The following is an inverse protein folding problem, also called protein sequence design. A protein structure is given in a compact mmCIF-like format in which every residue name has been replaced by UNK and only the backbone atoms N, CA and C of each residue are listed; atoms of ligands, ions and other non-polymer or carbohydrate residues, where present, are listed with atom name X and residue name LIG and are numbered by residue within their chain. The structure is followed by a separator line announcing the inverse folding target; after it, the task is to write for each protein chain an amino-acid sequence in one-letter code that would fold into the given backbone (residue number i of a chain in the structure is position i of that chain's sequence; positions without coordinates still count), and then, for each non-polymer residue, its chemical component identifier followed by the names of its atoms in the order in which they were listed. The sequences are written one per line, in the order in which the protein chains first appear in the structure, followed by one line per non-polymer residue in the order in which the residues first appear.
data_IF_781099585080
#
_entry.id   IF_781099585080
#
_cell.length_a   1.000
_cell.length_b   1.000
_cell.length_c   1.000
_cell.angle_alpha   90.00
_cell.angle_beta   90.00
_cell.angle_gamma   90.00
#
_symmetry.space_group_name_H-M   'P 1'
#
loop_
_entity.id
_entity.type
_entity.pdbx_description
1 polymer ?
#
# COMPACT_ATOMS: atom_id res chain seq x y z
N UNK A 1 -11.18 9.65 4.60
CA UNK A 1 -9.98 8.36 3.92
C UNK A 1 -8.76 8.84 4.86
N UNK A 2 -8.19 8.00 5.83
CA UNK A 2 -6.84 8.50 6.20
C UNK A 2 -5.69 8.35 5.39
N UNK A 3 -5.02 9.01 5.36
CA UNK A 3 -3.84 9.36 4.62
C UNK A 3 -2.20 10.06 5.39
N UNK A 4 -1.03 9.16 4.80
CA UNK A 4 -0.27 9.15 5.83
C UNK A 4 0.81 10.10 4.44
N UNK A 5 1.47 11.53 4.84
CA UNK A 5 1.69 12.34 4.26
C UNK A 5 3.10 12.31 5.05
N UNK A 6 4.16 11.72 3.81
CA UNK A 6 5.82 11.21 4.66
C UNK A 6 6.45 12.73 4.02
N UNK A 7 5.96 13.92 4.20
CA UNK A 7 6.69 15.46 3.60
C UNK A 7 8.48 15.50 3.79
N UNK A 8 8.80 15.03 4.94
CA UNK A 8 10.14 14.54 4.75
C UNK A 8 10.54 13.58 3.61
N UNK A 9 10.31 12.95 2.96
CA UNK A 9 10.77 12.43 2.36
C UNK A 9 11.73 12.76 1.09
N UNK A 10 13.32 12.47 1.17
CA UNK A 10 13.76 13.59 0.03
C UNK A 10 13.47 14.63 -0.59
N UNK A 11 13.61 15.69 0.18
CA UNK A 11 13.31 16.99 0.12
C UNK A 11 13.82 18.01 -0.95
N UNK A 12 15.29 17.35 -0.69
CA UNK A 12 16.07 17.46 -2.26
C UNK A 12 16.99 16.12 -2.51
N UNK A 13 17.76 16.35 -3.70
CA UNK A 13 18.41 15.38 -3.90
C UNK A 13 19.48 14.88 -3.08
N UNK A 14 19.93 15.72 -1.94
CA UNK A 14 20.60 15.06 -0.61
C UNK A 14 20.08 14.43 0.18
N UNK A 15 19.09 14.50 0.26
CA UNK A 15 18.19 14.41 1.44
C UNK A 15 18.08 14.80 2.48
N UNK A 16 19.02 16.37 2.11
CA UNK A 16 18.87 17.59 3.76
C UNK A 16 18.01 17.52 4.28
N UNK A 17 17.31 17.52 5.74
CA UNK A 17 15.94 17.77 6.34
C UNK A 17 15.22 16.76 6.21
N UNK A 18 15.88 15.42 5.48
CA UNK A 18 14.82 14.40 5.65
C UNK A 18 14.30 13.77 7.07
N UNK A 19 14.84 14.14 8.10
CA UNK A 19 14.24 13.80 9.57
C UNK A 19 14.02 14.59 10.33
N UNK A 20 13.24 15.88 9.44
CA UNK A 20 12.74 16.94 10.13
C UNK A 20 11.57 16.60 10.50
N UNK A 21 10.45 17.02 11.13
CA UNK A 21 9.29 16.69 11.98
C UNK A 21 8.07 17.14 11.17
N UNK A 22 7.93 17.27 9.77
CA UNK A 22 7.23 17.79 8.26
C UNK A 22 5.88 17.04 8.20
N UNK A 23 6.54 15.74 8.50
CA UNK A 23 5.51 14.14 8.37
C UNK A 23 4.01 14.56 8.81
N UNK A 24 2.78 13.82 8.36
CA UNK A 24 1.18 14.32 9.24
C UNK A 24 0.65 13.02 8.81
N UNK A 25 -0.25 13.13 9.19
CA UNK A 25 -1.47 11.69 8.93
C UNK A 25 -2.81 12.79 9.13
N UNK A 26 -3.36 12.82 7.78
CA UNK A 26 -4.48 13.38 7.77
C UNK A 26 -5.65 12.35 7.74
N UNK A 27 -7.05 12.65 7.64
CA UNK A 27 -8.34 12.77 7.00
C UNK A 27 -8.95 13.21 6.38
N UNK A 28 -9.26 12.50 5.22
CA UNK A 28 -10.14 13.59 4.04
C UNK A 28 -11.26 13.05 4.14
N UNK A 29 -12.39 14.09 3.80
CA UNK A 29 -14.12 13.79 4.11
C UNK A 29 -14.58 14.09 2.92
N UNK A 30 -15.28 13.18 2.02
CA UNK A 30 -16.25 13.44 1.08
C UNK A 30 -17.54 13.87 1.66
N UNK A 31 -18.16 15.75 1.48
CA UNK A 31 -18.91 15.64 2.48
C UNK A 31 -20.38 15.85 1.46
N UNK A 32 -20.02 15.99 0.18
CA UNK A 32 -21.47 16.13 -0.31
C UNK A 32 -21.68 14.95 -1.36
N UNK A 33 -20.92 13.68 -1.21
CA UNK A 33 -20.35 12.61 -1.73
C UNK A 33 -20.50 12.40 -3.39
N UNK A 34 -19.69 13.72 -3.84
CA UNK A 34 -19.43 12.99 -5.67
C UNK A 34 -17.97 12.77 -5.90
N UNK A 35 -17.68 12.24 -4.66
CA UNK A 35 -15.98 11.54 -5.53
C UNK A 35 -15.18 12.12 -4.86
N UNK A 36 -15.01 13.45 -4.16
CA UNK A 36 -13.48 14.14 -4.41
C UNK A 36 -14.07 14.84 -3.26
N UNK A 37 -12.54 15.13 -2.32
CA UNK A 37 -12.34 15.02 -0.56
C UNK A 37 -12.48 16.70 -0.48
N UNK A 38 -13.47 17.18 0.05
CA UNK A 38 -13.83 18.47 0.38
C UNK A 38 -12.98 19.42 1.73
N UNK A 39 -13.14 18.32 2.57
CA UNK A 39 -12.47 18.33 3.47
C UNK A 39 -11.41 17.44 4.29
N UNK A 40 -10.29 18.38 5.04
CA UNK A 40 -8.78 17.57 5.44
C UNK A 40 -8.98 18.23 6.97
N UNK A 41 -8.40 17.13 7.41
CA UNK A 41 -8.24 16.75 9.01
C UNK A 41 -6.82 17.01 9.26
N UNK A 42 -5.94 17.71 10.15
CA UNK A 42 -5.05 16.74 10.74
C UNK A 42 -5.03 16.36 12.19
N UNK A 43 -4.98 14.58 11.97
CA UNK A 43 -5.35 13.76 12.65
C UNK A 43 -3.52 14.06 13.56
N UNK A 44 -2.42 13.91 13.06
CA UNK A 44 -0.95 14.14 13.37
C UNK A 44 -0.09 14.72 12.50
N UNK A 45 0.06 15.35 13.41
CA UNK A 45 1.68 16.68 12.83
C UNK A 45 2.83 16.30 13.35
N UNK A 46 3.75 17.25 12.36
CA UNK A 46 4.95 16.95 13.62
C UNK A 46 5.67 15.72 13.34
N UNK A 47 5.57 14.95 12.69
CA UNK A 47 5.69 12.99 12.48
C UNK A 47 7.47 13.56 11.56
N UNK A 48 7.71 12.51 11.97
CA UNK A 48 9.38 12.11 11.39
C UNK A 48 9.12 10.99 10.18
N UNK A 49 9.58 10.87 8.52
CA UNK A 49 8.92 9.53 7.72
C UNK A 49 7.59 8.70 7.99
N UNK A 50 6.35 9.42 8.30
CA UNK A 50 5.68 8.33 9.11
C UNK A 50 5.43 7.50 7.64
N UNK A 51 5.24 6.15 8.07
CA UNK A 51 4.93 4.69 6.88
C UNK A 51 3.70 4.21 6.96
N UNK A 52 2.65 4.30 7.80
CA UNK A 52 1.55 3.69 7.74
C UNK A 52 0.82 3.98 8.54
N UNK A 53 -0.83 3.87 8.30
CA UNK A 53 -1.48 4.09 9.38
C UNK A 53 -2.42 2.59 9.33
N UNK A 54 -3.55 2.62 10.64
CA UNK A 54 -4.91 1.57 10.19
C UNK A 54 -5.46 2.06 11.09
N UNK A 55 -6.70 2.99 10.85
CA UNK A 55 -8.18 3.48 11.77
C UNK A 55 -8.23 2.20 12.49
N UNK A 56 -8.72 2.07 13.59
CA UNK A 56 -8.95 1.29 14.57
C UNK A 56 -9.31 1.98 16.02
N UNK A 57 -10.42 0.85 16.77
CA UNK A 57 -10.72 1.44 18.28
C UNK A 57 -10.74 2.83 18.94
N UNK A 58 -11.30 3.90 17.96
CA UNK A 58 -11.09 5.25 18.22
C UNK A 58 -9.83 5.99 17.91
N UNK A 59 -9.43 5.46 17.00
CA UNK A 59 -7.71 6.17 16.70
C UNK A 59 -7.09 5.30 15.94
N UNK A 60 -5.96 5.43 15.67
CA UNK A 60 -5.23 4.50 14.55
C UNK A 60 -3.95 3.89 15.05
N UNK A 61 -3.46 2.90 14.53
CA UNK A 61 -1.81 2.38 14.47
C UNK A 61 -1.35 2.70 13.64
N UNK A 62 -0.33 3.50 13.97
CA UNK A 62 0.52 4.33 13.37
C UNK A 62 2.03 3.90 13.07
N UNK A 63 3.13 3.50 12.19
CA UNK A 63 4.40 3.12 12.08
C UNK A 63 5.16 4.97 11.99
N UNK A 64 5.89 4.87 12.85
CA UNK A 64 6.29 6.56 13.41
C UNK A 64 8.02 6.00 13.60
N UNK A 65 9.21 5.65 12.89
CA UNK A 65 10.11 5.53 13.37
C UNK A 65 10.62 6.33 14.37
N UNK A 66 11.35 5.42 14.98
CA UNK A 66 11.69 3.91 15.43
C UNK A 66 10.47 2.86 15.98
N UNK A 67 9.30 3.82 16.12
CA UNK A 67 8.13 2.82 16.69
C UNK A 67 6.99 2.52 16.21
N UNK A 68 6.33 1.92 16.40
CA UNK A 68 5.33 1.36 15.98
C UNK A 68 4.24 1.77 17.67
N UNK A 69 3.25 3.15 17.27
CA UNK A 69 2.57 3.35 18.17
C UNK A 69 0.97 3.03 18.26
N UNK A 70 0.26 3.70 19.05
CA UNK A 70 -1.59 3.86 19.14
C UNK A 70 -1.79 4.93 19.17
N UNK A 71 -2.31 5.71 18.06
CA UNK A 71 -2.15 7.03 18.88
C UNK A 71 -3.97 7.63 18.90
N UNK A 72 -4.74 7.72 20.24
CA UNK A 72 -6.09 7.45 20.48
C UNK A 72 -6.47 8.91 20.34
N UNK A 73 -7.76 9.23 19.77
CA UNK A 73 -8.42 10.25 19.94
C UNK A 73 -9.58 9.70 20.97
N UNK A 74 -9.35 11.05 22.04
CA UNK A 74 -10.26 9.89 23.02
C UNK A 74 -11.66 10.91 23.65
N UNK A 75 -10.99 12.12 22.58
CA UNK A 75 -12.32 13.17 22.67
C UNK A 75 -13.15 13.46 21.60
N UNK A 76 -13.00 12.62 20.28
CA UNK A 76 -13.48 12.67 18.96
C UNK A 76 -13.54 14.16 18.06
N UNK A 77 -12.69 14.34 18.18
CA UNK A 77 -12.51 15.64 17.54
C UNK A 77 -11.83 15.34 16.14
N UNK A 78 -11.43 14.21 16.21
CA UNK A 78 -10.29 13.74 15.11
C UNK A 78 -9.28 14.63 14.44
N UNK A 79 -8.63 14.59 15.80
CA UNK A 79 -7.14 14.92 16.37
C UNK A 79 -6.61 13.75 17.22
N UNK A 80 -5.24 13.25 17.47
CA UNK A 80 -4.96 12.12 18.46
C UNK A 80 -4.70 13.47 20.16
N UNK A 81 -5.21 12.52 20.94
CA UNK A 81 -5.19 13.01 22.34
C UNK A 81 -3.79 12.04 23.01
N UNK A 82 -4.26 10.91 22.78
CA UNK A 82 -2.92 10.07 24.10
C UNK A 82 -1.98 9.05 22.54
N UNK A 83 -1.13 9.11 23.16
CA UNK A 83 -0.40 8.16 22.40
C UNK A 83 0.52 7.20 23.44
N UNK A 84 0.15 5.83 22.75
CA UNK A 84 0.69 4.34 23.70
C UNK A 84 1.78 3.90 22.55
N UNK A 85 3.32 3.27 22.96
CA UNK A 85 4.15 3.02 22.17
C UNK A 85 3.75 1.43 22.20
N UNK A 86 3.48 0.58 21.10
CA UNK A 86 3.25 -0.59 21.11
C UNK A 86 4.18 -1.14 20.93
N UNK A 87 5.34 -1.39 19.93
CA UNK A 87 6.85 -1.80 19.64
C UNK A 87 7.79 -0.93 19.55
N UNK A 88 8.86 -0.98 20.34
CA UNK A 88 9.91 0.09 19.69
C UNK A 88 11.32 -0.85 19.06
N UNK A 89 12.11 -0.06 18.44
CA UNK A 89 12.83 -0.58 17.73
C UNK A 89 12.90 -0.89 16.17
N UNK A 90 11.92 -0.98 15.84
CA UNK A 90 11.15 -1.55 14.51
C UNK A 90 12.01 -1.72 13.14
N UNK A 91 13.33 -0.48 13.19
CA UNK A 91 13.48 0.09 11.94
C UNK A 91 15.09 -0.11 12.27
N UNK A 92 15.91 -0.58 11.26
CA UNK A 92 17.26 -0.93 10.80
C UNK A 92 17.37 1.13 11.07
N UNK A 93 17.15 1.82 11.31
CA UNK A 93 17.24 3.23 11.44
C UNK A 93 16.49 4.17 10.20
N UNK A 94 16.72 5.70 10.59
CA UNK A 94 15.95 6.67 9.54
C UNK A 94 16.75 6.20 8.35
N UNK A 95 17.84 5.94 8.18
CA UNK A 95 18.83 6.03 6.91
C UNK A 95 18.17 5.25 5.54
N UNK A 96 17.28 4.12 5.58
CA UNK A 96 17.10 3.31 4.63
C UNK A 96 15.16 3.04 4.38
N UNK A 97 14.95 4.33 4.96
CA UNK A 97 13.00 4.52 4.36
C UNK A 97 12.76 3.62 3.29
N UNK A 98 13.22 3.29 2.15
CA UNK A 98 12.52 2.82 1.41
C UNK A 98 12.89 0.84 1.39
N UNK A 99 13.44 0.66 2.89
CA UNK A 99 13.48 -0.68 3.09
C UNK A 99 13.05 -1.03 4.58
N UNK A 100 12.08 -0.48 5.14
CA UNK A 100 11.27 -0.72 6.48
C UNK A 100 9.86 -1.10 6.40
N UNK A 101 9.95 -1.79 7.42
CA UNK A 101 8.08 -1.70 7.62
C UNK A 101 7.58 -0.85 7.16
N UNK A 102 6.12 -1.18 6.87
CA UNK A 102 5.16 -0.18 6.10
C UNK A 102 3.57 -1.43 5.92
N UNK A 103 2.98 -0.36 5.12
CA UNK A 103 1.21 -0.75 4.70
C UNK A 103 0.87 -1.83 5.87
N UNK A 104 0.69 -1.39 7.10
CA UNK A 104 -0.78 -2.17 8.62
C UNK A 104 -1.75 -2.67 7.81
N UNK A 105 -2.42 -3.67 7.75
CA UNK A 105 -3.27 -4.12 7.33
C UNK A 105 -3.78 -5.12 8.12
N UNK A 106 -5.10 -4.79 8.85
CA UNK A 106 -6.13 -5.45 9.32
C UNK A 106 -6.18 -7.41 8.89
N UNK A 107 -5.76 -8.02 9.32
CA UNK A 107 -6.18 -9.34 8.88
C UNK A 107 -7.91 -10.12 9.49
N UNK A 108 -8.63 -11.05 8.48
CA UNK A 108 -9.63 -11.45 8.96
C UNK A 108 -9.00 -12.34 10.28
N UNK A 109 -8.29 -12.26 10.95
CA UNK A 109 -7.92 -13.31 12.41
C UNK A 109 -7.46 -11.61 13.12
N UNK A 110 -8.27 -11.09 12.73
CA UNK A 110 -7.81 -9.83 14.04
C UNK A 110 -6.25 -9.47 14.25
N UNK A 111 -5.10 -9.67 13.46
CA UNK A 111 -3.86 -9.13 13.89
C UNK A 111 -4.17 -8.04 12.83
N UNK A 112 -3.09 -7.37 12.97
CA UNK A 112 -2.10 -6.19 11.91
C UNK A 112 -0.81 -6.95 11.49
N UNK A 113 -1.01 -6.70 10.14
CA UNK A 113 0.25 -7.83 9.39
C UNK A 113 0.78 -6.18 8.79
N UNK A 114 2.17 -6.53 8.31
CA UNK A 114 2.55 -5.70 7.89
C UNK A 114 3.64 -5.98 6.67
N UNK A 115 4.18 -5.69 5.85
CA UNK A 115 5.05 -5.01 4.88
C UNK A 115 6.73 -5.56 5.52
N UNK A 116 7.31 -6.21 5.03
CA UNK A 116 8.74 -6.18 5.19
C UNK A 116 9.12 -5.88 7.28
N UNK A 117 8.52 -6.73 7.49
CA UNK A 117 8.55 -6.94 9.27
C UNK A 117 8.21 -8.64 9.53
N UNK A 118 8.57 -9.29 10.64
CA UNK A 118 8.68 -10.47 10.81
C UNK A 118 7.62 -10.70 12.12
N UNK A 119 6.44 -9.71 12.34
CA UNK A 119 5.87 -9.66 13.65
C UNK A 119 4.10 -8.97 12.61
N UNK A 120 3.44 -10.07 13.56
CA UNK A 120 2.06 -8.78 13.55
C UNK A 120 1.42 -8.60 14.71
N UNK A 121 0.86 -7.51 15.04
CA UNK A 121 0.30 -7.42 16.58
C UNK A 121 -1.15 -7.30 16.42
N UNK A 122 -1.64 -7.72 18.18
CA UNK A 122 -3.00 -7.24 18.27
C UNK A 122 -3.60 -6.32 19.47
N UNK A 123 -4.67 -6.11 19.53
CA UNK A 123 -5.49 -5.18 20.89
C UNK A 123 -5.73 -6.25 21.18
N UNK A 124 -5.50 -6.74 22.78
CA UNK A 124 -6.47 -7.54 23.81
C UNK A 124 -6.59 -6.67 24.82
N UNK A 125 -8.10 -7.17 25.89
CA UNK A 125 -8.55 -6.91 26.26
C UNK A 125 -8.23 -8.00 27.43
N UNK A 126 -8.08 -7.36 28.98
CA UNK A 126 -8.22 -8.49 30.26
C UNK A 126 -9.52 -8.54 30.43
N UNK A 127 -9.76 -9.16 31.53
CA UNK A 127 -11.76 -9.72 31.69
C UNK A 127 -12.02 -8.39 32.67
N UNK A 128 -11.29 -7.16 33.03
CA UNK A 128 -11.81 -5.98 33.63
C UNK A 128 -11.82 -5.34 32.41
N UNK A 129 -11.29 -5.53 30.92
CA UNK A 129 -11.69 -4.24 30.16
C UNK A 129 -10.47 -3.48 29.46
N UNK A 130 -9.43 -3.78 30.19
CA UNK A 130 -8.24 -3.11 29.91
C UNK A 130 -7.93 -3.77 28.69
N UNK A 131 -7.11 -2.72 28.42
CA UNK A 131 -6.20 -3.01 26.40
C UNK A 131 -4.97 -2.94 26.81
N UNK A 132 -4.45 -4.29 25.83
CA UNK A 132 -2.80 -4.22 25.92
C UNK A 132 -2.74 -4.69 24.64
N UNK A 133 -1.39 -5.05 24.02
CA UNK A 133 -1.00 -5.20 22.81
C UNK A 133 -0.59 -6.84 22.93
N UNK A 134 -0.70 -8.16 22.46
CA UNK A 134 -0.20 -9.10 21.56
C UNK A 134 0.50 -8.74 20.90
N UNK A 135 2.08 -9.74 20.48
CA UNK A 135 2.65 -9.71 19.31
C UNK A 135 2.62 -11.47 19.01
N UNK A 136 2.70 -11.41 17.63
CA UNK A 136 3.20 -13.41 17.17
C UNK A 136 4.89 -12.74 16.12
N UNK A 137 5.50 -13.83 16.29
CA UNK A 137 6.01 -14.31 15.03
C UNK A 137 5.95 -14.55 13.83
N UNK A 138 6.24 -13.70 12.57
CA UNK A 138 5.55 -14.03 11.45
C UNK A 138 7.09 -14.68 10.08
N UNK A 139 6.79 -14.73 8.98
CA UNK A 139 7.91 -14.50 8.30
C UNK A 139 7.52 -13.13 7.35
N UNK A 140 8.67 -12.42 7.86
CA UNK A 140 8.58 -10.85 7.05
C UNK A 140 8.86 -11.59 5.85
N UNK A 141 8.33 -10.69 5.19
CA UNK A 141 8.45 -10.55 3.56
C UNK A 141 7.89 -9.44 2.51
N UNK A 142 8.80 -9.78 1.81
CA UNK A 142 8.10 -8.51 0.87
C UNK A 142 8.86 -7.49 0.52
N UNK A 143 8.47 -6.32 0.16
CA UNK A 143 9.32 -5.05 0.36
C UNK A 143 7.85 -3.66 0.55
N UNK A 144 6.92 -2.68 -0.29
CA UNK A 144 6.74 -1.89 -0.18
C UNK A 144 5.21 -2.30 -0.94
N UNK A 145 3.93 -2.31 -0.06
CA UNK A 145 2.78 -2.53 -0.21
C UNK A 145 2.46 -4.07 0.80
N UNK A 146 1.79 -4.14 1.40
CA UNK A 146 0.41 -4.97 1.53
C UNK A 146 -0.83 -5.23 1.67
N UNK A 147 -1.61 -5.88 0.86
CA UNK A 147 -2.67 -6.07 0.51
C UNK A 147 -3.57 -7.56 1.22
N UNK A 148 -4.95 -7.46 1.20
CA UNK A 148 -5.72 -8.88 1.61
C UNK A 148 -6.41 -9.57 0.33
N UNK A 149 -7.09 -10.54 0.14
CA UNK A 149 -7.98 -11.19 -0.75
C UNK A 149 -9.08 -11.20 -0.29
N UNK A 150 -10.15 -12.01 -0.39
CA UNK A 150 -11.46 -12.35 0.02
C UNK A 150 -11.42 -13.94 0.90
N UNK A 151 -10.47 -14.27 0.58
CA UNK A 151 -10.00 -15.62 1.26
C UNK A 151 -8.76 -15.35 2.37
N UNK A 152 -8.81 -13.90 2.65
CA UNK A 152 -7.40 -13.46 3.57
C UNK A 152 -5.88 -13.56 3.22
N UNK A 153 -6.06 -14.08 2.24
CA UNK A 153 -4.56 -14.26 1.54
C UNK A 153 -4.12 -12.94 1.26
N UNK A 154 -2.68 -12.48 1.93
CA UNK A 154 -1.79 -11.45 2.06
C UNK A 154 -0.98 -11.37 0.43
N UNK A 155 -1.04 -10.18 -0.36
CA UNK A 155 -0.45 -10.31 -1.48
C UNK A 155 0.91 -9.30 -0.93
N UNK A 156 1.84 -9.72 -1.57
CA UNK A 156 3.34 -8.92 -1.71
C UNK A 156 4.03 -8.86 -2.91
N UNK A 157 5.44 -8.04 -3.01
CA UNK A 157 6.12 -7.36 -4.12
C UNK A 157 7.28 -7.18 -3.50
N UNK A 158 7.75 -7.44 -4.37
CA UNK A 158 9.64 -7.20 -4.11
C UNK A 158 9.90 -6.12 -5.47
N UNK A 159 11.04 -5.27 -5.92
CA UNK A 159 11.31 -4.38 -6.82
C UNK A 159 10.91 -4.33 -7.95
N UNK A 160 11.55 -5.46 -8.66
CA UNK A 160 11.12 -6.83 -9.90
C UNK A 160 10.66 -7.70 -10.00
N UNK A 161 9.82 -8.45 -8.78
CA UNK A 161 8.79 -9.12 -8.66
C UNK A 161 7.30 -8.57 -8.63
N UNK A 162 6.44 -8.58 -9.30
CA UNK A 162 4.82 -7.88 -8.80
C UNK A 162 4.35 -8.58 -7.84
N UNK A 163 4.55 -9.67 -7.63
CA UNK A 163 3.35 -10.72 -6.94
C UNK A 163 3.79 -11.92 -6.79
N UNK A 164 3.44 -11.88 -4.83
CA UNK A 164 3.31 -12.95 -4.05
C UNK A 164 2.18 -13.36 -3.52
N UNK A 165 1.77 -14.62 -3.00
CA UNK A 165 0.87 -14.62 -2.36
C UNK A 165 1.28 -15.56 -0.67
N UNK A 166 0.39 -15.39 0.14
CA UNK A 166 0.78 -15.89 1.37
C UNK A 166 -0.47 -16.72 1.43
N UNK A 167 -0.65 -18.13 0.68
CA UNK A 167 -1.52 -19.14 0.72
C UNK A 167 -2.08 -19.46 2.15
N UNK A 168 -1.05 -19.60 3.01
CA UNK A 168 -1.04 -20.10 4.09
C UNK A 168 -0.55 -19.13 5.30
N UNK A 169 -1.11 -18.67 6.29
CA UNK A 169 -0.64 -17.64 7.01
C UNK A 169 0.77 -18.14 7.73
N UNK A 170 1.62 -17.52 7.38
CA UNK A 170 3.11 -17.63 7.66
C UNK A 170 3.34 -18.34 9.41
N UNK A 171 2.12 -17.66 10.37
CA UNK A 171 2.76 -17.82 11.23
C UNK A 171 2.60 -19.60 12.14
N UNK A 172 1.48 -20.24 10.71
CA UNK A 172 1.90 -21.27 11.26
C UNK A 172 3.05 -21.98 11.01
N UNK A 173 3.65 -21.39 9.89
CA UNK A 173 5.54 -22.14 9.56
C UNK A 173 6.32 -21.88 11.21
N UNK A 174 6.15 -20.72 11.24
CA UNK A 174 7.25 -20.18 11.96
C UNK A 174 7.24 -21.13 13.59
N UNK A 175 5.93 -21.51 14.28
CA UNK A 175 5.62 -22.21 15.06
C UNK A 175 6.28 -23.79 15.28
N UNK A 176 7.18 -24.37 14.15
CA UNK A 176 7.81 -25.21 13.77
C UNK A 176 9.28 -25.19 13.57
N UNK A 177 9.94 -25.15 14.89
CA UNK A 177 11.33 -24.92 14.50
C UNK A 177 12.49 -26.00 13.56
N UNK A 178 11.56 -27.08 13.62
CA UNK A 178 12.24 -28.03 12.60
C UNK A 178 11.94 -28.06 11.07
N UNK A 179 10.70 -26.99 10.97
CA UNK A 179 9.95 -27.05 9.57
C UNK A 179 11.41 -26.42 8.71
N UNK A 180 12.24 -26.97 8.06
CA UNK A 180 12.53 -25.88 6.90
C UNK A 180 12.09 -26.22 5.32
N UNK A 181 11.99 -24.68 4.63
CA UNK A 181 11.46 -24.39 3.44
C UNK A 181 9.94 -24.85 3.43
N UNK A 182 9.55 -24.18 4.14
CA UNK A 182 8.03 -23.64 4.03
C UNK A 182 7.58 -22.90 2.84
N UNK A 183 6.52 -23.26 1.91
CA UNK A 183 6.22 -23.00 0.65
C UNK A 183 4.95 -22.64 0.85
N UNK A 184 3.80 -22.46 1.84
CA UNK A 184 3.02 -21.44 1.48
C UNK A 184 3.03 -20.06 2.07
N UNK A 185 4.27 -19.67 2.51
CA UNK A 185 3.96 -17.94 2.48
C UNK A 185 5.08 -17.29 1.48
N UNK A 186 5.07 -15.96 1.20
CA UNK A 186 6.05 -15.57 -0.09
C UNK A 186 5.94 -16.94 -1.01
N UNK A 187 4.80 -17.33 -1.53
CA UNK A 187 4.47 -18.01 -2.74
C UNK A 187 4.94 -17.31 -4.13
N UNK A 188 5.96 -17.25 -4.70
CA UNK A 188 5.61 -16.54 -6.19
C UNK A 188 4.59 -17.22 -7.37
N UNK A 189 4.18 -15.96 -7.81
CA UNK A 189 2.86 -16.26 -8.47
C UNK A 189 3.41 -16.22 -10.06
N UNK A 190 3.32 -17.24 -11.15
CA UNK A 190 3.68 -17.08 -12.10
C UNK A 190 2.86 -15.53 -12.94
N UNK A 191 3.66 -14.52 -12.92
CA UNK A 191 3.18 -13.71 -13.23
C UNK A 191 4.35 -12.65 -14.45
N UNK A 192 3.46 -12.23 -15.71
CA UNK A 192 4.64 -11.44 -16.64
C UNK A 192 4.85 -10.14 -15.90
N UNK A 193 6.53 -10.39 -15.95
CA UNK A 193 6.94 -9.10 -15.28
C UNK A 193 7.12 -7.83 -16.34
N UNK A 194 6.92 -7.77 -17.80
CA UNK A 194 6.58 -6.86 -18.54
C UNK A 194 5.74 -5.96 -18.46
N UNK A 195 5.96 -4.43 -18.30
CA UNK A 195 5.42 -3.54 -18.08
C UNK A 195 5.82 -2.31 -19.88
N UNK A 196 4.42 -1.58 -19.55
CA UNK A 196 4.12 -1.04 -21.06
C UNK A 196 3.53 0.83 -20.70
N UNK A 197 4.99 1.59 -20.53
CA UNK A 197 4.85 2.60 -20.26
C UNK A 197 4.24 3.78 -21.44
N UNK A 198 3.45 4.81 -21.63
CA UNK A 198 2.91 5.95 -22.49
C UNK A 198 4.22 6.72 -22.68
N UNK A 199 5.37 6.06 -22.32
CA UNK A 199 6.51 7.44 -22.07
C UNK A 199 7.73 6.58 -22.13
N UNK A 200 8.70 7.22 -22.76
CA UNK A 200 10.31 6.94 -22.46
C UNK A 200 10.82 7.19 -20.69
N UNK A 201 11.23 6.07 -19.86
CA UNK A 201 11.75 6.22 -18.80
C UNK A 201 13.68 6.45 -18.66
N UNK A 202 14.25 7.25 -19.51
CA UNK A 202 15.28 6.89 -18.84
C UNK A 202 16.29 7.58 -17.79
N UNK A 203 15.49 7.78 -16.96
CA UNK A 203 15.97 8.07 -15.97
C UNK A 203 15.41 7.42 -14.64
N UNK A 204 15.47 6.01 -14.89
CA UNK A 204 14.57 4.94 -13.65
C UNK A 204 15.70 3.96 -13.01
N UNK A 205 15.50 3.99 -12.17
CA UNK A 205 16.21 2.56 -11.41
C UNK A 205 16.73 1.63 -12.26
N UNK A 206 18.19 1.12 -12.49
CA UNK A 206 18.48 0.02 -12.74
C UNK A 206 18.15 0.52 -14.56
N UNK A 207 17.76 1.90 -15.12
CA UNK A 207 17.00 2.36 -16.45
C UNK A 207 18.31 2.14 -17.21
N UNK A 208 19.43 2.38 -16.45
CA UNK A 208 20.61 2.35 -17.48
C UNK A 208 21.38 1.01 -17.59
N UNK A 209 21.01 0.00 -17.43
CA UNK A 209 21.07 -1.40 -17.78
C UNK A 209 20.32 -1.93 -19.33
N UNK A 210 20.63 -2.43 -20.44
CA UNK A 210 20.13 -3.03 -21.33
C UNK A 210 19.00 -3.51 -21.09
N UNK A 211 19.08 -4.52 -20.19
CA UNK A 211 18.06 -5.54 -20.24
C UNK A 211 16.03 -4.66 -19.14
N UNK A 212 16.49 -3.78 -18.77
CA UNK A 212 15.68 -2.99 -17.85
C UNK A 212 15.06 -2.45 -18.95
N UNK A 213 15.16 -1.53 -20.22
CA UNK A 213 14.73 -0.56 -21.08
C UNK A 213 14.38 -1.30 -22.56
N UNK A 214 13.78 -1.54 -23.31
CA UNK A 214 13.32 -1.77 -24.59
C UNK A 214 14.37 -0.46 -25.55
N UNK A 215 14.54 -0.89 -26.72
CA UNK A 215 15.19 -0.36 -27.79
C UNK A 215 14.99 1.35 -27.78
N UNK A 216 13.68 1.73 -27.72
CA UNK A 216 12.66 2.79 -27.73
C UNK A 216 13.16 3.17 -26.40
N UNK A 217 13.78 3.00 -25.39
CA UNK A 217 13.98 3.53 -24.35
C UNK A 217 12.40 3.61 -23.19
N UNK A 218 11.92 2.92 -23.44
CA UNK A 218 10.95 2.30 -22.47
C UNK A 218 10.77 1.33 -21.49
N UNK A 219 10.35 1.92 -20.58
CA UNK A 219 10.68 0.82 -18.97
C UNK A 219 10.09 -0.89 -20.00
N UNK A 220 10.86 -1.84 -19.78
CA UNK A 220 10.31 -3.15 -20.41
C UNK A 220 10.43 -3.74 -18.77
N UNK A 221 10.47 -3.73 -17.68
CA UNK A 221 10.42 -4.48 -16.51
C UNK A 221 10.00 -4.02 -15.41
N UNK A 222 9.07 -4.60 -14.71
CA UNK A 222 9.16 -3.74 -12.64
C UNK A 222 10.59 -4.01 -12.55
N UNK A 223 10.79 -1.87 -12.20
CA UNK A 223 11.97 -2.32 -11.22
C UNK A 223 11.36 -1.77 -9.97
N UNK A 224 10.38 -1.18 -9.82
CA UNK A 224 10.01 -0.10 -8.72
C UNK A 224 8.69 -1.45 -8.12
N UNK A 225 8.35 -1.94 -8.34
CA UNK A 225 6.86 -2.79 -7.89
C UNK A 225 6.13 -2.55 -6.67
N UNK A 226 5.49 -2.20 -6.92
CA UNK A 226 4.51 -2.11 -5.13
C UNK A 226 3.09 -2.50 -5.14
N UNK A 227 2.50 -2.24 -3.72
CA UNK A 227 1.53 -1.93 -3.49
C UNK A 227 0.60 -3.17 -4.00
N UNK A 228 0.78 -4.49 -4.10
CA UNK A 228 0.50 -5.21 -4.78
C UNK A 228 -1.07 -5.40 -4.39
N UNK A 229 -2.12 -4.64 -4.84
CA UNK A 229 -3.50 -4.98 -4.53
C UNK A 229 -4.64 -5.40 -4.77
N UNK A 230 -5.10 -6.67 -4.36
CA UNK A 230 -6.38 -7.26 -5.03
C UNK A 230 -7.91 -5.75 -4.96
N UNK A 231 -7.82 -5.98 -6.26
CA UNK A 231 -9.48 -5.45 -6.03
C UNK A 231 -11.07 -6.00 -5.62
N UNK A 232 -11.44 -5.80 -4.18
CA UNK A 232 -12.33 -5.97 -3.30
C UNK A 232 -13.04 -5.49 -3.29
N UNK A 233 -13.80 -5.12 -4.43
CA UNK A 233 -14.63 -3.94 -4.61
C UNK A 233 -15.73 -4.12 -6.20
N UNK A 234 -16.71 -3.47 -6.69
CA UNK A 234 -17.62 -3.42 -7.73
C UNK A 234 -17.31 -2.32 -8.95
N UNK A 235 -16.69 -1.32 -8.27
CA UNK A 235 -16.95 -0.45 -9.44
C UNK A 235 -16.12 -0.12 -10.68
N UNK A 236 -15.25 -1.04 -10.64
CA UNK A 236 -14.38 -1.81 -12.39
C UNK A 236 -15.43 -2.68 -12.87
N UNK A 237 -16.40 -3.07 -12.31
CA UNK A 237 -17.23 -4.09 -13.05
C UNK A 237 -16.97 -5.51 -12.47
N UNK A 238 -17.89 -6.30 -12.42
CA UNK A 238 -17.61 -7.62 -11.71
C UNK A 238 -16.68 -8.59 -12.22
N UNK A 239 -15.92 -8.19 -13.51
CA UNK A 239 -14.90 -8.58 -14.61
C UNK A 239 -13.38 -8.55 -13.95
N UNK A 240 -13.25 -7.13 -12.81
CA UNK A 240 -12.17 -6.67 -12.41
C UNK A 240 -11.72 -7.07 -10.58
N UNK A 241 -12.91 -7.73 -10.37
CA UNK A 241 -13.44 -8.16 -8.55
C UNK A 241 -12.28 -9.30 -8.41
N UNK A 242 -11.32 -9.11 -7.52
CA UNK A 242 -10.24 -10.19 -6.93
C UNK A 242 -9.30 -9.82 -8.07
N UNK A 243 -9.20 -9.02 -9.09
CA UNK A 243 -7.93 -9.30 -9.91
C UNK A 243 -7.07 -8.38 -9.00
N UNK A 244 -5.76 -8.43 -9.37
CA UNK A 244 -5.04 -7.83 -8.28
C UNK A 244 -3.79 -6.81 -9.23
N UNK A 245 -3.76 -5.88 -8.75
CA UNK A 245 -3.19 -4.33 -9.01
C UNK A 245 -1.99 -3.67 -8.47
N UNK A 246 -1.16 -3.69 -9.66
CA UNK A 246 0.00 -3.31 -9.04
C UNK A 246 0.81 -2.11 -9.66
N UNK A 247 1.41 -1.04 -8.56
CA UNK A 247 2.09 -0.10 -8.75
C UNK A 247 3.69 -0.42 -9.46
N UNK A 248 4.10 0.87 -10.41
CA UNK A 248 5.05 0.68 -10.96
C UNK A 248 5.32 1.88 -11.04
N UNK A 249 5.98 2.80 -10.04
CA UNK A 249 6.18 4.39 -10.48
C UNK A 249 7.19 4.79 -11.05
N UNK A 250 8.14 3.53 -11.10
CA UNK A 250 9.32 4.07 -12.12
C UNK A 250 8.89 4.55 -13.71
N UNK A 251 8.03 3.44 -14.29
CA UNK A 251 7.34 3.35 -15.28
C UNK A 251 6.30 4.43 -15.65
N UNK A 252 5.90 5.21 -14.53
CA UNK A 252 4.29 5.81 -14.49
C UNK A 252 3.21 4.73 -14.75
N UNK A 253 2.88 4.02 -14.29
CA UNK A 253 1.73 2.89 -14.27
C UNK A 253 1.12 2.19 -13.38
N UNK A 254 0.22 1.88 -13.53
CA UNK A 254 -0.42 0.09 -12.64
C UNK A 254 -0.93 -0.64 -13.46
N UNK A 255 -0.34 -1.61 -13.58
CA UNK A 255 -0.65 -3.05 -14.13
C UNK A 255 -2.14 -3.33 -13.56
N UNK A 256 -2.68 -4.63 -14.44
CA UNK A 256 -3.88 -5.34 -13.74
C UNK A 256 -3.41 -7.26 -14.24
N UNK A 257 -3.50 -7.78 -13.35
CA UNK A 257 -3.26 -9.31 -13.43
C UNK A 257 -4.52 -9.92 -13.04
N UNK A 258 -5.11 -10.33 -14.00
CA UNK A 258 -6.19 -11.75 -13.47
C UNK A 258 -5.52 -13.02 -12.89
N UNK A 259 -6.33 -13.32 -11.97
CA UNK A 259 -5.87 -13.95 -10.98
C UNK A 259 -6.37 -15.47 -11.12
N UNK A 260 -5.64 -16.22 -11.51
CA UNK A 260 -6.51 -17.95 -11.68
C UNK A 260 -5.96 -19.12 -10.77
N UNK A 261 -6.54 -19.88 -9.97
CA UNK A 261 -5.82 -20.70 -9.14
C UNK A 261 -6.49 -21.79 -10.10
N UNK A 262 -4.97 -23.10 -10.50
CA UNK A 262 -5.13 -24.21 -11.50
C UNK A 262 -5.15 -25.26 -10.25
N UNK A 263 -6.59 -25.62 -10.66
CA UNK A 263 -6.98 -27.24 -9.74
C UNK A 263 -5.87 -28.07 -9.26
N UNK A 264 -5.45 -28.17 -10.63
CA UNK A 264 -4.42 -29.48 -10.96
C UNK A 264 -3.22 -29.60 -9.98
N UNK A 265 -2.46 -28.52 -9.81
CA UNK A 265 -1.16 -28.11 -8.62
C UNK A 265 -1.29 -26.79 -7.69
N UNK A 266 -3.12 -26.49 -7.39
CA UNK A 266 -3.08 -25.55 -6.61
C UNK A 266 -2.08 -24.18 -6.24
N UNK A 267 -1.46 -23.37 -7.94
CA UNK A 267 -0.94 -22.78 -8.05
C UNK A 267 -1.69 -21.63 -8.58
N UNK A 268 -1.21 -20.58 -8.11
CA UNK A 268 -1.75 -19.40 -8.79
C UNK A 268 -0.84 -19.09 -9.61
N UNK A 269 -1.81 -18.45 -11.20
CA UNK A 269 -1.27 -17.32 -12.16
C UNK A 269 -1.84 -16.73 -12.28
N UNK A 270 -1.12 -15.15 -12.84
CA UNK A 270 -1.68 -13.61 -12.80
C UNK A 270 -1.36 -13.84 -13.89
N UNK A 271 -2.35 -13.72 -15.17
CA UNK A 271 -2.60 -13.86 -16.84
C UNK A 271 -2.86 -11.78 -16.26
N UNK A 272 -2.06 -11.41 -17.81
CA UNK A 272 -2.24 -9.86 -17.70
C UNK A 272 -3.41 -9.75 -18.35
N UNK A 273 -4.34 -9.01 -18.30
CA UNK A 273 -5.56 -8.42 -18.66
C UNK A 273 -5.28 -8.39 -20.00
N UNK A 274 -4.35 -7.64 -20.19
CA UNK A 274 -4.53 -6.84 -21.69
C UNK A 274 -2.82 -7.27 -21.96
N UNK A 275 -2.73 -7.19 -23.21
CA UNK A 275 -1.37 -7.47 -24.05
C UNK A 275 -0.71 -6.39 -24.66
N UNK A 276 0.81 -5.77 -24.03
CA UNK A 276 1.08 -4.77 -24.91
C UNK A 276 0.19 -3.58 -24.22
N UNK A 277 -0.54 -3.49 -23.17
CA UNK A 277 -1.02 -2.70 -22.51
C UNK A 277 -1.22 -2.38 -21.09
N UNK A 278 -1.26 -1.49 -20.43
CA UNK A 278 -1.30 -1.58 -18.90
C UNK A 278 -2.91 -0.86 -18.46
N UNK A 279 -2.73 -0.97 -16.81
CA UNK A 279 -4.26 -0.68 -16.85
C UNK A 279 -4.59 0.89 -16.81
N UNK A 280 -3.17 1.38 -16.44
CA UNK A 280 -3.34 3.00 -16.07
C UNK A 280 -2.03 3.65 -16.42
N UNK A 281 -1.73 4.39 -17.47
CA UNK A 281 -0.77 4.82 -17.94
C UNK A 281 -0.23 6.11 -17.42
N UNK A 282 0.32 6.81 -17.72
CA UNK A 282 0.68 8.20 -18.06
C UNK A 282 1.96 9.23 -18.81
N UNK A 283 1.65 10.04 -19.05
CA UNK A 283 3.13 10.37 -19.79
C UNK A 283 3.43 11.39 -19.16
N UNK A 284 2.96 11.90 -18.02
CA UNK A 284 3.65 12.76 -16.89
C UNK A 284 4.59 12.14 -16.34
N UNK A 285 5.59 12.77 -16.36
CA UNK A 285 7.04 11.87 -15.83
C UNK A 285 6.90 11.71 -13.81
N UNK A 286 5.94 12.83 -13.33
CA UNK A 286 5.53 12.79 -11.71
C UNK A 286 4.83 11.92 -11.39
N UNK A 287 3.76 11.47 -12.52
CA UNK A 287 2.97 10.43 -11.82
C UNK A 287 3.45 9.16 -11.35
N UNK A 288 3.15 9.31 -9.88
CA UNK A 288 4.17 7.98 -9.21
C UNK A 288 3.20 7.15 -8.49
N UNK A 289 2.33 6.02 -8.47
CA UNK A 289 1.45 5.75 -8.20
C UNK A 289 2.72 4.92 -6.96
N UNK A 290 1.72 4.91 -5.98
CA UNK A 290 2.47 4.10 -4.91
C UNK A 290 2.46 2.80 -3.93
N UNK A 291 0.99 3.43 -3.71
CA UNK A 291 -0.26 2.65 -2.47
C UNK A 291 -1.63 2.36 -3.46
N UNK A 292 -2.47 1.60 -3.11
CA UNK A 292 -3.39 1.50 -3.85
C UNK A 292 -4.29 1.14 -2.53
N UNK A 293 -5.61 1.18 -2.17
CA UNK A 293 -7.19 -0.07 -1.53
C UNK A 293 -8.33 0.59 -2.36
N UNK A 294 -9.39 0.01 -2.04
CA UNK A 294 -9.97 -0.50 -2.15
C UNK A 294 -11.04 0.29 -1.35
N UNK A 295 -11.76 1.18 -1.61
CA UNK A 295 -12.80 2.29 -1.15
C UNK A 295 -14.46 1.67 -0.65
N UNK A 296 -14.78 2.47 0.19
CA UNK A 296 -16.28 2.19 0.75
C UNK A 296 -17.21 1.93 -0.87
N UNK A 297 -17.45 3.01 -1.60
CA UNK A 297 -17.63 2.77 -2.99
C UNK A 297 -17.49 1.51 -4.00
N UNK A 298 -16.20 0.72 -3.65
CA UNK A 298 -15.81 -0.01 -4.21
C UNK A 298 -15.11 0.16 -5.15
N UNK A 299 -14.62 1.51 -5.49
CA UNK A 299 -13.56 2.08 -5.99
C UNK A 299 -11.86 1.49 -5.80
N UNK A 300 -11.48 1.68 -7.05
CA UNK A 300 -10.24 1.78 -6.60
C UNK A 300 -9.45 3.43 -5.99
N UNK A 301 -8.75 3.29 -5.33
CA UNK A 301 -8.29 4.33 -4.55
C UNK A 301 -6.48 4.32 -4.64
N UNK A 302 -5.79 5.19 -5.29
CA UNK A 302 -4.66 5.43 -5.98
C UNK A 302 -3.80 6.84 -5.31
N UNK A 303 -3.23 6.49 -4.37
CA UNK A 303 -2.57 7.33 -4.04
C UNK A 303 -0.88 7.71 -4.99
N UNK A 304 -0.94 8.78 -5.70
CA UNK A 304 0.33 9.45 -6.48
C UNK A 304 1.24 10.30 -5.72
N UNK A 305 2.31 10.01 -5.54
CA UNK A 305 3.35 11.09 -5.16
C UNK A 305 3.51 12.43 -5.38
N UNK A 306 3.27 11.93 -6.79
CA UNK A 306 3.44 12.73 -7.78
C UNK A 306 4.76 13.61 -7.91
N UNK A 307 5.62 13.18 -8.09
CA UNK A 307 7.36 13.48 -7.51
C UNK A 307 8.31 13.51 -8.94
N UNK A 308 9.21 13.62 -9.26
CA UNK A 308 9.99 13.61 -10.35
C UNK A 308 11.22 12.78 -9.57
N UNK A 309 11.77 12.97 -8.27
CA UNK A 309 12.43 12.25 -7.10
C UNK A 309 11.94 10.89 -6.45
N UNK A 310 11.76 10.20 -6.91
CA UNK A 310 11.70 9.07 -5.81
C UNK A 310 12.54 8.13 -5.05
N UNK A 311 13.57 8.05 -6.04
CA UNK A 311 14.56 7.20 -5.24
C UNK A 311 15.28 7.76 -3.71
N UNK A 312 15.71 7.00 -3.02
CA UNK A 312 16.39 7.53 -1.93
C UNK A 312 17.80 7.71 -1.95
N UNK A 313 18.58 8.87 -1.44
CA UNK A 313 19.63 9.34 -1.52
C UNK A 313 20.77 8.33 -1.74
N UNK A 314 20.38 7.27 -0.84
CA UNK A 314 21.28 6.33 -0.29
C UNK A 314 21.66 5.10 -2.02
N UNK A 315 20.53 5.10 -2.81
CA UNK A 315 20.53 4.45 -4.13
C UNK A 315 20.59 5.38 -5.50
N UNK A 316 20.97 7.19 -4.96
CA UNK A 316 21.18 7.91 -6.26
C UNK A 316 22.20 7.14 -6.94
N UNK A 317 22.72 6.84 -7.63
CA UNK A 317 24.03 7.20 -8.86
C UNK A 317 24.38 7.91 -9.38
N UNK A 318 25.18 8.13 -9.81
CA UNK A 318 25.68 9.05 -10.43
C UNK A 318 25.16 9.55 -11.99
N UNK A 319 24.56 8.43 -12.47
CA UNK A 319 23.46 8.70 -13.82
C UNK A 319 22.25 9.38 -13.00
N UNK A 320 22.09 8.93 -12.38
CA UNK A 320 20.35 8.97 -11.94
C UNK A 320 20.65 10.77 -11.65
N UNK A 321 21.33 11.11 -10.31
CA UNK A 321 21.71 12.24 -9.68
C UNK A 321 21.71 13.82 -11.44
N UNK A 322 22.53 12.81 -12.46
CA UNK A 322 22.70 13.81 -13.82
C UNK A 322 21.09 14.07 -13.98
N UNK A 323 20.32 13.08 -14.28
CA UNK A 323 19.01 13.06 -14.77
C UNK A 323 17.62 13.24 -14.14
N UNK A 324 18.19 13.58 -12.45
CA UNK A 324 17.19 14.34 -12.01
C UNK A 324 17.28 15.87 -12.21
N UNK A 325 18.97 16.31 -12.32
CA UNK A 325 19.59 18.05 -12.42
C UNK A 325 18.89 17.96 -13.64
N UNK A 326 19.31 17.72 -14.86
CA UNK A 326 19.30 17.87 -15.99
C UNK A 326 17.77 18.18 -16.71
N UNK A 327 16.59 17.06 -16.06
CA UNK A 327 15.55 17.52 -16.48
C UNK A 327 14.99 18.37 -14.75
N UNK A 328 14.92 18.77 -14.36
CA UNK A 328 14.70 19.50 -12.74
C UNK A 328 13.89 18.75 -11.73
N UNK A 329 13.87 17.52 -11.69
CA UNK A 329 13.09 16.54 -11.33
C UNK A 329 13.22 16.61 -9.59
N UNK A 330 13.98 17.85 -9.39
CA UNK A 330 14.08 17.59 -7.88
C UNK A 330 13.05 18.70 -6.77
N UNK A 331 12.25 19.11 -7.71
CA UNK A 331 11.06 19.91 -7.54
C UNK A 331 10.20 20.09 -8.71
N UNK A 332 8.92 20.55 -8.11
CA UNK A 332 8.05 20.85 -7.02
C UNK A 332 7.93 19.98 -6.26
N UNK A 333 7.65 20.25 -4.53
CA UNK A 333 7.45 18.93 -3.80
C UNK A 333 5.73 19.37 -3.25
N UNK A 334 5.12 18.39 -2.25
CA UNK A 334 3.53 18.62 -2.01
C UNK A 334 2.98 18.71 -3.10
N UNK A 335 2.87 18.01 -3.81
CA UNK A 335 1.51 17.84 -4.93
C UNK A 335 1.10 16.57 -5.04
N UNK A 336 1.61 15.57 -4.25
CA UNK A 336 0.60 14.12 -4.07
C UNK A 336 -0.54 14.43 -4.23
N UNK A 337 -1.22 13.31 -4.86
CA UNK A 337 -2.72 13.23 -4.85
C UNK A 337 -3.38 11.92 -4.67
N UNK A 338 -4.57 12.06 -4.55
CA UNK A 338 -5.11 10.50 -4.80
C UNK A 338 -6.16 10.14 -5.82
N UNK A 339 -6.13 9.30 -6.43
CA UNK A 339 -7.18 9.01 -8.04
C UNK A 339 -8.12 8.41 -7.27
N UNK A 340 -9.42 8.50 -7.76
CA UNK A 340 -10.51 7.51 -7.55
C UNK A 340 -10.90 7.01 -8.85
N UNK A 341 -10.61 5.76 -8.99
CA UNK A 341 -10.99 4.70 -10.19
C UNK A 341 -11.73 4.09 -10.30
N UNK A 342 -12.97 4.55 -11.21
CA UNK A 342 -13.97 3.50 -11.96
C UNK A 342 -14.72 3.21 -13.24
N UNK A 343 -15.19 2.48 -13.34
CA UNK A 343 -16.01 2.45 -14.89
C UNK A 343 -16.91 3.29 -14.67
N UNK A 344 -17.83 4.17 -15.42
CA UNK A 344 -18.43 5.17 -16.41
C UNK A 344 -19.79 4.20 -16.61
N UNK A 345 -19.75 3.24 -16.71
CA UNK A 345 -21.07 2.09 -16.93
C UNK A 345 -21.24 1.56 -15.82
N UNK A 346 -20.29 1.70 -14.75
CA UNK A 346 -21.01 0.83 -13.60
C UNK A 346 -21.30 2.07 -12.67
N UNK A 347 -23.12 1.79 -12.36
CA UNK A 347 -23.47 2.83 -11.19
C UNK A 347 -22.78 2.34 -9.98
N UNK A 348 -22.92 4.15 -9.49
CA UNK A 348 -21.85 4.01 -8.34
C UNK A 348 -22.68 3.67 -6.99
N UNK A 349 -21.52 2.64 -6.04
CA UNK A 349 -22.31 1.98 -5.05
C UNK A 349 -22.81 3.46 -4.29
N UNK A 350 -23.97 2.68 -3.49
CA UNK A 350 -24.76 3.60 -2.68
C UNK A 350 -23.62 4.65 -1.61
N UNK A 351 -23.82 6.02 -1.29
CA UNK A 351 -23.63 6.20 -0.21
C UNK A 351 -22.92 5.17 0.98
N UNK A 352 -21.66 5.91 1.40
CA UNK A 352 -21.24 5.18 2.90
C UNK A 352 -22.04 4.70 3.78
N UNK A 353 -22.11 3.81 4.03
CA UNK A 353 -22.84 3.23 5.17
C UNK A 353 -22.56 3.66 6.55
N UNK A 354 -23.47 4.36 7.14
CA UNK A 354 -23.04 4.16 8.87
C UNK A 354 -22.76 2.95 9.25
N UNK A 355 -21.73 2.71 9.63
CA UNK A 355 -21.96 0.74 10.29
C UNK A 355 -21.98 1.30 12.04
N UNK A 356 -21.55 1.88 12.28
CA UNK A 356 -21.62 2.49 14.04
C UNK A 356 -23.32 2.82 13.86
N UNK A 357 -24.34 3.08 13.43
CA UNK A 357 -25.64 3.60 13.60
C UNK A 357 -25.95 2.28 13.17
N UNK A 358 -25.79 0.77 12.14
CA UNK A 358 -26.46 0.27 11.92
C UNK A 358 -27.12 -1.14 12.85
N UNK A 359 -28.19 -1.26 12.64
CA UNK A 359 -28.30 -2.22 13.35
C UNK A 359 -27.77 -3.59 12.95
N UNK A 360 -28.07 -4.59 14.33
CA UNK A 360 -27.77 -6.05 14.60
C UNK A 360 -27.80 -6.80 12.55
N UNK A 361 -28.85 -6.92 12.60
CA UNK A 361 -29.45 -7.14 11.06
C UNK A 361 -29.16 -6.85 10.09
N UNK A 362 -28.88 -5.44 9.65
CA UNK A 362 -28.12 -4.73 8.50
C UNK A 362 -26.01 -5.17 8.75
N UNK A 363 -25.90 -4.71 9.78
CA UNK A 363 -24.58 -5.81 9.95
C UNK A 363 -24.46 -7.17 9.37
N UNK A 364 -25.31 -8.03 9.62
CA UNK A 364 -25.36 -9.21 9.50
C UNK A 364 -25.73 -9.33 7.88
N UNK A 365 -26.75 -8.47 7.02
CA UNK A 365 -27.01 -7.95 5.62
C UNK A 365 -25.14 -7.93 5.18
N UNK A 366 -24.53 -6.85 5.54
CA UNK A 366 -23.82 -6.37 4.78
C UNK A 366 -22.60 -7.28 4.73
N UNK A 367 -22.41 -8.55 5.65
CA UNK A 367 -21.67 -9.74 5.44
C UNK A 367 -21.67 -10.13 3.91
N UNK A 368 -22.99 -9.74 2.83
CA UNK A 368 -23.05 -10.57 1.70
C UNK A 368 -22.79 -9.28 0.71
N UNK A 369 -22.07 -8.22 1.04
CA UNK A 369 -21.66 -7.32 0.28
C UNK A 369 -20.60 -7.79 -0.57
N UNK A 370 -20.65 -7.31 -2.11
CA UNK A 370 -19.81 -7.29 -2.87
C UNK A 370 -18.55 -6.62 -2.24
N UNK A 371 -18.82 -5.59 -1.68
CA UNK A 371 -17.72 -4.48 -1.33
C UNK A 371 -17.16 -5.28 -0.08
N UNK A 372 -15.71 -5.36 -0.19
CA UNK A 372 -14.97 -5.80 0.98
C UNK A 372 -14.91 -4.85 2.45
N UNK A 373 -14.90 -3.62 1.70
CA UNK A 373 -14.73 -2.65 3.11
C UNK A 373 -16.42 -2.76 4.05
N UNK A 374 -17.29 -3.10 3.28
CA UNK A 374 -18.56 -3.61 4.03
C UNK A 374 -18.50 -4.92 4.82
N UNK A 375 -17.74 -5.81 4.50
CA UNK A 375 -17.62 -6.98 5.12
C UNK A 375 -16.70 -7.08 6.02
N UNK A 376 -15.47 -6.78 5.92
CA UNK A 376 -14.60 -6.65 6.85
C UNK A 376 -14.65 -5.52 8.58
#
# INVERSE_FOLDING_TARGET
LWVVEMRGYMPNIAGTGEHEPVGHIAILTDVDGDGVMDEREEFAEGLVLPRGVAPMYGGALCILPPDLVFLADDDGDGAFDTREVVVTGLTKGLENPEHDINSPVVGLDNWVHFANWNKSVRRVFDDEGNPSWSTRSERGSGQWGLAMDDLGRFTRNTNPAPLFFDVVPSHYAVRNKHQRGFHGAFCGVDASREVWPSRINPGVNRGYQEVTLRDDYTLHYFTGACSATPLRGSALGEDANGDVFVCEPTGNLVKRYDIVERPDTARLVANDVRHEFDFLTSTHERFRPVAMTSGPDGALYIADMYRGLIQHRIFLTTFLRRQIEERGLAGPMGLGRIWRVRRKDVEAAPPAVDLGEATLAELVGHLRSPNAWLRD
#
